data_IF_977533373370
#
_entry.id   IF_977533373370
#
_cell.length_a   1.000
_cell.length_b   1.000
_cell.length_c   1.000
_cell.angle_alpha   90.00
_cell.angle_beta   90.00
_cell.angle_gamma   90.00
#
_symmetry.space_group_name_H-M   'P 1'
#
loop_
_entity.id
_entity.type
_entity.pdbx_description
1 polymer ?
#
# COMPACT_ATOMS: atom_id res chain seq x y z
N UNK A 1 2.55 -14.69 14.97
CA UNK A 1 3.02 -14.43 13.29
C UNK A 1 4.58 -15.14 13.31
N UNK A 2 4.60 -15.79 12.64
CA UNK A 2 6.24 -17.10 12.92
C UNK A 2 6.69 -16.37 11.49
N UNK A 3 8.23 -16.93 11.28
CA UNK A 3 9.27 -16.52 10.81
C UNK A 3 9.81 -17.04 9.83
N UNK A 4 10.01 -17.25 8.35
CA UNK A 4 10.73 -17.81 7.49
C UNK A 4 11.94 -16.38 7.46
N UNK A 5 13.04 -17.25 7.12
CA UNK A 5 14.43 -16.78 7.59
C UNK A 5 15.42 -17.10 6.37
N UNK A 6 15.76 -16.17 5.49
CA UNK A 6 16.90 -16.51 4.85
C UNK A 6 17.91 -15.38 5.14
N UNK A 7 19.30 -16.22 5.58
CA UNK A 7 19.97 -15.24 6.14
C UNK A 7 21.74 -15.28 4.92
N UNK A 8 21.92 -14.22 4.57
CA UNK A 8 23.26 -13.77 3.81
C UNK A 8 23.30 -14.87 2.34
N UNK A 9 22.16 -14.60 1.49
CA UNK A 9 21.99 -15.24 0.48
C UNK A 9 23.33 -13.95 -0.62
N UNK A 10 24.33 -14.91 -0.54
CA UNK A 10 24.87 -14.30 -1.88
C UNK A 10 24.82 -13.99 -3.11
N UNK A 11 24.80 -12.98 -3.75
CA UNK A 11 24.70 -12.70 -5.49
C UNK A 11 25.77 -11.72 -5.93
N UNK A 12 25.82 -12.17 -7.39
CA UNK A 12 26.68 -10.98 -7.99
C UNK A 12 25.90 -10.08 -8.90
N UNK A 13 26.26 -9.04 -9.08
CA UNK A 13 25.17 -8.31 -10.06
C UNK A 13 25.92 -6.84 -10.41
N UNK A 14 25.88 -6.01 -11.16
CA UNK A 14 25.74 -5.08 -11.96
C UNK A 14 25.15 -3.84 -11.39
N UNK A 15 25.04 -3.93 -10.34
CA UNK A 15 24.11 -2.48 -9.72
C UNK A 15 25.25 -1.61 -8.88
N UNK A 16 25.01 -0.21 -9.28
CA UNK A 16 25.52 1.10 -8.85
C UNK A 16 25.74 2.20 -9.38
N UNK A 17 25.99 3.11 -9.10
CA UNK A 17 25.94 4.56 -9.40
C UNK A 17 27.56 4.39 -10.87
N UNK A 18 28.35 4.36 -10.07
CA UNK A 18 29.65 4.70 -10.62
C UNK A 18 29.74 3.53 -12.15
N UNK A 19 30.10 4.08 -13.30
CA UNK A 19 29.90 3.34 -14.33
C UNK A 19 31.36 2.04 -14.35
N UNK A 20 32.23 2.17 -13.75
CA UNK A 20 32.84 0.84 -13.14
C UNK A 20 32.12 0.17 -12.70
N UNK A 21 31.32 -0.12 -11.51
CA UNK A 21 30.14 -0.87 -10.69
C UNK A 21 29.63 -1.72 -11.90
N UNK A 22 29.17 -0.94 -12.61
CA UNK A 22 27.70 -1.84 -14.07
C UNK A 22 28.78 -2.30 -14.91
N UNK A 23 30.23 -1.83 -14.91
CA UNK A 23 31.34 -3.01 -15.80
C UNK A 23 31.36 -4.38 -15.40
N UNK A 24 32.36 -3.96 -13.94
CA UNK A 24 32.95 -5.05 -13.08
C UNK A 24 31.96 -5.92 -12.34
N UNK A 25 30.70 -5.51 -11.74
CA UNK A 25 29.95 -6.03 -11.33
C UNK A 25 30.39 -6.39 -9.55
N UNK A 26 29.82 -6.42 -8.37
CA UNK A 26 30.15 -7.02 -7.21
C UNK A 26 29.57 -7.62 -6.55
N UNK A 27 29.79 -8.00 -5.39
CA UNK A 27 28.86 -9.04 -4.56
C UNK A 27 28.26 -7.94 -3.66
N UNK A 28 27.08 -8.76 -3.55
CA UNK A 28 25.67 -8.23 -2.95
C UNK A 28 25.65 -9.45 -1.63
N UNK A 29 24.96 -9.07 -0.31
CA UNK A 29 24.70 -10.15 0.07
C UNK A 29 22.93 -9.91 0.82
N UNK A 30 22.04 -10.63 0.55
CA UNK A 30 20.78 -10.60 0.82
C UNK A 30 20.09 -11.48 2.35
N UNK A 31 20.00 -11.08 2.94
CA UNK A 31 18.73 -11.66 4.08
C UNK A 31 17.84 -10.47 4.35
N UNK A 32 16.86 -11.75 4.63
CA UNK A 32 15.36 -11.62 4.70
C UNK A 32 14.16 -12.10 5.80
N UNK A 33 13.53 -11.49 6.35
CA UNK A 33 12.19 -12.01 7.15
C UNK A 33 11.14 -12.04 6.39
N UNK A 34 10.52 -13.04 6.67
CA UNK A 34 9.06 -13.26 6.11
C UNK A 34 8.30 -13.52 7.05
N UNK A 35 7.16 -13.12 7.31
CA UNK A 35 6.21 -13.39 8.38
C UNK A 35 4.76 -13.35 7.76
N UNK A 36 4.36 -14.85 8.45
CA UNK A 36 3.33 -15.38 8.30
C UNK A 36 3.12 -16.53 9.61
N UNK A 37 1.50 -16.55 9.25
CA UNK A 37 0.94 -17.62 10.57
C UNK A 37 1.85 -19.53 9.89
N UNK A 38 2.22 -19.57 10.43
CA UNK A 38 3.04 -21.29 10.09
C UNK A 38 2.06 -21.92 10.85
N UNK A 39 0.97 -21.97 11.80
CA UNK A 39 0.26 -22.64 12.44
C UNK A 39 -0.50 -23.83 11.39
N UNK A 40 -0.75 -23.37 10.20
CA UNK A 40 -1.54 -24.58 9.34
C UNK A 40 -1.06 -25.73 8.25
N UNK A 41 0.65 -24.83 8.05
CA UNK A 41 1.67 -25.75 7.67
C UNK A 41 2.07 -26.88 8.68
N UNK A 42 2.14 -26.21 9.97
CA UNK A 42 2.87 -27.56 10.68
C UNK A 42 1.52 -28.09 11.24
N UNK A 43 0.49 -28.57 11.34
CA UNK A 43 -0.61 -28.57 12.05
C UNK A 43 -1.02 -29.92 10.90
N UNK A 44 -1.15 -29.22 9.79
CA UNK A 44 -1.94 -30.23 8.58
C UNK A 44 -1.07 -30.79 7.17
N UNK A 45 0.40 -30.77 7.38
CA UNK A 45 1.22 -31.04 6.67
C UNK A 45 0.94 -30.20 5.29
N UNK A 46 0.19 -28.83 5.51
CA UNK A 46 -0.43 -28.41 4.03
C UNK A 46 0.98 -27.92 3.50
N UNK A 47 1.78 -28.17 2.38
CA UNK A 47 2.94 -27.75 1.72
C UNK A 47 2.44 -26.18 0.95
N UNK A 48 0.91 -25.98 0.86
CA UNK A 48 1.08 -24.64 -0.05
C UNK A 48 0.65 -24.14 0.90
N UNK A 49 0.62 -23.86 2.21
CA UNK A 49 0.44 -23.11 3.20
C UNK A 49 1.80 -22.85 4.21
N UNK A 50 3.36 -23.11 3.13
CA UNK A 50 4.32 -22.62 3.32
C UNK A 50 5.18 -22.16 2.11
N UNK A 51 6.04 -21.30 2.58
CA UNK A 51 7.07 -20.81 1.11
C UNK A 51 8.09 -21.81 0.98
N UNK A 52 8.41 -22.37 -0.25
CA UNK A 52 9.92 -23.17 -0.96
C UNK A 52 10.73 -21.88 -0.95
N UNK A 53 11.84 -22.64 0.09
CA UNK A 53 12.89 -21.78 0.26
C UNK A 53 13.99 -21.68 -1.01
N UNK A 54 14.14 -22.86 -1.83
CA UNK A 54 14.89 -23.20 -2.46
C UNK A 54 14.54 -22.55 -4.29
N UNK A 55 12.84 -22.22 -4.54
CA UNK A 55 12.08 -21.45 -5.18
C UNK A 55 12.29 -19.77 -5.12
N UNK A 56 11.93 -19.58 -3.93
CA UNK A 56 12.22 -18.27 -3.14
C UNK A 56 13.86 -17.41 -3.69
N UNK A 57 14.86 -18.33 -3.27
CA UNK A 57 16.14 -18.15 -3.43
C UNK A 57 16.23 -17.90 -5.23
N UNK A 58 15.98 -18.59 -6.02
CA UNK A 58 15.92 -18.80 -7.07
C UNK A 58 15.38 -17.67 -7.89
N UNK A 59 14.48 -17.20 -7.51
CA UNK A 59 13.37 -16.34 -8.00
C UNK A 59 14.18 -14.68 -7.47
N UNK A 60 14.52 -14.87 -6.56
CA UNK A 60 15.24 -13.65 -5.54
C UNK A 60 16.51 -13.12 -6.40
N UNK A 61 17.35 -14.65 -6.72
CA UNK A 61 18.57 -14.03 -7.39
C UNK A 61 18.36 -13.92 -9.07
N UNK A 62 17.49 -13.93 -9.59
CA UNK A 62 16.72 -14.16 -10.96
C UNK A 62 16.31 -12.68 -11.27
N UNK A 63 15.72 -11.82 -10.05
CA UNK A 63 15.17 -10.84 -10.32
C UNK A 63 15.92 -9.92 -9.60
N UNK A 64 17.02 -10.25 -8.78
CA UNK A 64 18.07 -9.15 -8.88
C UNK A 64 18.62 -9.36 -9.64
N UNK A 65 19.18 -9.91 -10.63
CA UNK A 65 20.25 -10.08 -12.29
C UNK A 65 19.47 -9.87 -13.16
N UNK A 66 18.31 -9.55 -13.37
CA UNK A 66 17.51 -9.02 -14.61
C UNK A 66 17.90 -7.52 -14.96
N UNK A 67 18.39 -7.06 -14.23
CA UNK A 67 18.77 -5.18 -14.54
C UNK A 67 19.45 -5.10 -13.80
N UNK A 68 20.53 -3.27 -14.27
CA UNK A 68 21.41 -2.88 -13.59
C UNK A 68 21.24 -1.31 -13.24
N UNK A 69 20.21 -1.47 -11.76
CA UNK A 69 19.61 -0.01 -11.36
C UNK A 69 21.21 0.60 -10.67
N UNK A 70 20.86 2.00 -10.62
CA UNK A 70 21.84 2.88 -10.33
C UNK A 70 21.73 2.92 -8.56
N UNK A 71 20.89 2.25 -8.11
CA UNK A 71 20.06 2.64 -6.66
C UNK A 71 20.28 1.20 -6.25
N UNK A 72 20.86 0.81 -4.74
CA UNK A 72 20.60 -0.76 -4.12
C UNK A 72 19.07 -0.83 -3.89
N UNK A 73 18.48 0.37 -3.40
CA UNK A 73 17.10 0.70 -2.31
C UNK A 73 16.13 -0.13 -3.57
N UNK A 74 16.58 0.72 -5.15
CA UNK A 74 15.55 0.47 -6.28
C UNK A 74 15.28 -1.31 -6.35
N UNK A 75 16.96 -1.83 -6.27
CA UNK A 75 16.60 -3.37 -6.16
C UNK A 75 15.85 -4.12 -5.03
N UNK A 76 16.07 -4.21 -4.07
CA UNK A 76 15.96 -3.98 -2.99
C UNK A 76 14.39 -4.08 -2.55
N UNK A 77 13.68 -2.92 -3.17
CA UNK A 77 12.35 -2.94 -3.64
C UNK A 77 11.65 -3.97 -4.15
N UNK A 78 12.01 -3.70 -5.36
CA UNK A 78 11.74 -4.85 -6.34
C UNK A 78 11.57 -6.23 -5.75
N UNK A 79 12.43 -6.71 -4.94
CA UNK A 79 12.47 -7.88 -4.41
C UNK A 79 11.54 -7.97 -3.42
N UNK A 80 11.22 -6.65 -2.95
CA UNK A 80 9.76 -7.25 -1.71
C UNK A 80 8.69 -6.97 -2.42
N UNK A 81 8.42 -6.07 -3.00
CA UNK A 81 7.06 -6.03 -4.89
C UNK A 81 6.54 -7.67 -5.06
N UNK A 82 7.68 -7.97 -5.92
CA UNK A 82 7.82 -9.11 -6.14
C UNK A 82 7.24 -9.85 -5.46
N UNK A 83 8.59 -10.33 -4.27
CA UNK A 83 7.90 -11.00 -3.32
C UNK A 83 6.58 -11.31 -2.39
N UNK A 84 5.53 -10.46 -2.67
CA UNK A 84 4.51 -9.90 -2.09
C UNK A 84 3.47 -10.40 -3.10
N UNK A 85 3.95 -9.98 -4.75
CA UNK A 85 2.85 -10.35 -5.56
C UNK A 85 3.19 -12.08 -5.99
N UNK A 86 3.94 -12.92 -5.62
CA UNK A 86 4.43 -14.16 -5.78
C UNK A 86 3.70 -15.39 -4.83
N UNK A 87 4.28 -14.66 -4.10
CA UNK A 87 3.54 -15.26 -2.25
C UNK A 87 2.31 -14.83 -1.52
N UNK A 88 1.30 -14.52 -2.30
CA UNK A 88 0.55 -14.08 -1.09
C UNK A 88 0.26 -14.35 0.45
N UNK A 89 0.61 -15.27 0.72
CA UNK A 89 0.85 -16.05 2.06
C UNK A 89 1.48 -15.17 3.10
N UNK A 90 2.75 -14.77 2.55
CA UNK A 90 3.47 -13.15 3.48
C UNK A 90 2.70 -11.99 3.22
N UNK A 91 3.04 -11.64 4.81
CA UNK A 91 1.89 -10.98 5.33
C UNK A 91 2.84 -9.47 5.94
N UNK A 92 4.05 -9.55 5.92
CA UNK A 92 5.12 -8.73 6.57
C UNK A 92 6.61 -9.19 5.75
N UNK A 93 7.14 -8.29 5.41
CA UNK A 93 8.75 -8.54 4.70
C UNK A 93 9.50 -7.64 5.25
N UNK A 94 10.40 -7.83 5.42
CA UNK A 94 11.84 -6.81 5.64
C UNK A 94 13.28 -7.65 5.23
N UNK A 95 13.48 -6.84 4.36
CA UNK A 95 14.57 -7.36 3.89
C UNK A 95 16.16 -6.81 3.69
N UNK A 96 17.11 -7.12 3.84
CA UNK A 96 18.29 -6.20 3.88
C UNK A 96 19.18 -6.54 3.07
N UNK A 97 19.75 -5.24 1.97
CA UNK A 97 20.18 -5.54 0.74
C UNK A 97 22.04 -4.91 1.18
N UNK A 98 22.61 -5.58 1.56
CA UNK A 98 24.54 -5.07 2.33
C UNK A 98 24.92 -5.05 0.64
N UNK A 99 26.19 -4.81 0.61
CA UNK A 99 26.52 -4.16 -0.43
C UNK A 99 28.48 -4.08 0.24
N UNK A 100 28.74 -5.05 0.53
CA UNK A 100 30.50 -5.36 0.96
C UNK A 100 31.42 -4.44 -0.08
N UNK A 101 30.76 -4.33 -0.56
CA UNK A 101 32.48 -4.10 -1.69
C UNK A 101 32.06 -2.54 -2.31
N UNK A 102 31.37 -1.87 -1.21
CA UNK A 102 30.94 -0.81 -1.83
C UNK A 102 31.97 0.66 -2.07
N UNK A 103 32.48 1.10 -2.97
CA UNK A 103 33.94 1.88 -3.01
C UNK A 103 34.49 3.17 -2.02
N UNK A 104 34.07 2.46 -0.35
CA UNK A 104 34.04 3.12 0.43
C UNK A 104 35.53 3.14 1.20
N UNK A 105 36.69 3.82 0.40
CA UNK A 105 38.06 3.58 1.18
C UNK A 105 38.21 3.66 2.74
N UNK A 106 37.81 3.15 3.30
CA UNK A 106 37.66 2.64 4.55
C UNK A 106 37.47 1.84 5.42
N UNK A 107 38.10 1.11 6.19
CA UNK A 107 37.62 -0.14 6.99
C UNK A 107 36.19 -0.11 7.79
N UNK A 108 35.26 -0.65 7.14
CA UNK A 108 34.03 -1.00 8.39
C UNK A 108 33.65 -2.62 7.37
N UNK A 109 33.00 -3.05 8.22
CA UNK A 109 31.93 -4.35 7.63
C UNK A 109 31.29 -4.48 6.65
N UNK A 110 29.82 -4.13 6.58
CA UNK A 110 29.48 -3.72 5.10
C UNK A 110 28.30 -1.96 5.50
N UNK A 111 28.39 -1.87 4.01
CA UNK A 111 27.05 -1.18 3.87
C UNK A 111 25.64 -1.62 4.12
N UNK A 112 24.82 -1.50 4.26
CA UNK A 112 23.45 -2.36 4.10
C UNK A 112 22.64 -0.83 3.90
N UNK A 113 21.27 -1.44 3.08
CA UNK A 113 19.94 -0.98 2.97
C UNK A 113 18.92 -2.11 3.50
N UNK A 114 17.82 -1.26 3.77
CA UNK A 114 16.97 -2.01 4.52
C UNK A 114 15.45 -1.62 4.59
N UNK A 115 14.54 -2.35 3.52
CA UNK A 115 13.21 -2.07 3.48
C UNK A 115 12.42 -2.69 4.36
N UNK A 116 11.25 -2.68 4.78
CA UNK A 116 10.12 -3.43 5.79
C UNK A 116 9.18 -2.43 5.04
N UNK A 117 7.97 -3.73 4.67
CA UNK A 117 6.95 -3.47 4.09
C UNK A 117 6.08 -4.47 4.87
N UNK A 118 4.76 -4.09 5.59
CA UNK A 118 3.60 -5.18 5.79
C UNK A 118 2.05 -5.00 5.46
N UNK A 119 1.45 -5.93 5.07
CA UNK A 119 0.00 -5.62 4.82
C UNK A 119 -0.73 -5.09 5.28
N UNK A 120 -1.47 -4.45 5.10
CA UNK A 120 -2.44 -3.44 5.75
C UNK A 120 -4.20 -3.10 5.42
N UNK A 121 -4.47 -3.71 5.98
CA UNK A 121 -6.37 -3.33 5.92
C UNK A 121 -6.33 -1.72 5.74
N UNK A 122 -7.09 -0.70 4.57
CA UNK A 122 -6.82 0.22 4.63
C UNK A 122 -8.48 0.53 4.07
N UNK A 123 -9.18 1.80 4.02
CA UNK A 123 -10.64 1.97 3.72
C UNK A 123 -10.57 3.62 2.81
N UNK A 124 -10.65 3.88 1.34
CA UNK A 124 -10.82 4.95 0.43
C UNK A 124 -11.82 5.09 0.45
N UNK A 125 -12.38 6.57 0.40
CA UNK A 125 -13.52 6.96 -0.06
C UNK A 125 -13.27 7.55 -1.35
N UNK A 126 -13.94 7.62 -2.39
CA UNK A 126 -14.38 7.72 -3.60
C UNK A 126 -15.64 8.50 -3.82
N UNK A 127 -15.47 9.57 -4.60
CA UNK A 127 -16.47 11.11 -5.14
C UNK A 127 -16.45 11.29 -6.57
N UNK A 128 -17.18 11.60 -7.22
CA UNK A 128 -17.17 12.05 -7.99
C UNK A 128 -18.40 12.93 -8.73
N UNK A 129 -18.50 14.32 -9.07
CA UNK A 129 -19.44 14.73 -9.61
C UNK A 129 -19.45 15.50 -10.86
N UNK A 130 -18.16 15.27 -11.54
CA UNK A 130 -18.17 15.67 -12.81
C UNK A 130 -18.04 14.46 -14.16
N UNK A 131 -18.62 14.84 -15.38
CA UNK A 131 -19.06 13.74 -16.13
C UNK A 131 -19.99 12.63 -16.14
N UNK A 132 -19.65 11.25 -16.32
CA UNK A 132 -19.99 10.30 -15.95
C UNK A 132 -19.41 9.95 -14.66
N UNK A 133 -20.19 9.93 -13.62
CA UNK A 133 -19.32 10.00 -12.27
C UNK A 133 -19.36 8.25 -11.88
N UNK A 134 -19.95 6.97 -12.70
CA UNK A 134 -19.72 5.80 -12.53
C UNK A 134 -18.64 5.15 -12.73
N UNK A 135 -18.89 5.76 -14.57
CA UNK A 135 -17.32 5.73 -14.68
C UNK A 135 -16.07 6.00 -14.33
N UNK A 136 -16.44 7.17 -13.49
CA UNK A 136 -15.31 7.55 -12.85
C UNK A 136 -14.89 7.07 -11.91
N UNK A 137 -15.29 6.98 -10.40
CA UNK A 137 -15.62 5.48 -9.85
C UNK A 137 -14.40 4.06 -10.16
N UNK A 138 -15.22 3.50 -11.11
CA UNK A 138 -15.12 2.39 -11.49
C UNK A 138 -13.30 2.19 -12.16
N UNK A 139 -13.06 3.73 -12.62
CA UNK A 139 -11.83 3.64 -13.03
C UNK A 139 -10.33 3.90 -12.58
N UNK A 140 -11.17 4.43 -11.23
CA UNK A 140 -10.27 5.31 -10.15
C UNK A 140 -10.04 3.37 -9.07
N UNK A 141 -11.04 2.52 -9.41
CA UNK A 141 -10.91 1.20 -8.70
C UNK A 141 -10.04 0.56 -9.35
N UNK A 142 -10.44 0.60 -11.01
CA UNK A 142 -9.49 -0.57 -12.01
C UNK A 142 -8.00 0.26 -11.52
N UNK A 143 -7.31 1.59 -11.47
CA UNK A 143 -6.36 2.11 -11.44
C UNK A 143 -5.71 1.67 -10.15
N UNK A 144 -6.30 1.59 -9.13
CA UNK A 144 -6.18 1.14 -7.41
C UNK A 144 -5.67 -0.36 -8.08
N UNK A 145 -6.32 -1.27 -8.34
CA UNK A 145 -6.05 -2.58 -8.84
C UNK A 145 -4.55 -2.81 -9.38
N UNK A 146 -4.87 -1.75 -10.76
CA UNK A 146 -3.60 -1.99 -11.66
C UNK A 146 -2.10 -1.45 -10.93
N UNK A 147 -2.13 -1.16 -9.65
CA UNK A 147 -0.81 -0.86 -8.65
C UNK A 147 -0.60 -1.82 -7.45
N UNK A 148 -1.32 -3.15 -7.87
CA UNK A 148 -1.37 -4.24 -6.89
C UNK A 148 -1.96 -4.12 -5.82
N UNK A 149 -2.64 -2.58 -5.11
CA UNK A 149 -3.72 -2.30 -4.23
C UNK A 149 -5.00 -3.45 -4.25
N UNK A 150 -5.40 -4.33 -3.02
CA UNK A 150 -6.26 -5.42 -3.45
C UNK A 150 -7.33 -5.09 -2.74
N UNK A 151 -8.75 -4.95 -3.73
CA UNK A 151 -9.41 -4.57 -3.31
C UNK A 151 -10.21 -5.83 -2.42
N UNK A 152 -10.68 -5.76 -1.26
CA UNK A 152 -11.78 -6.80 -0.48
C UNK A 152 -13.16 -6.41 -0.53
N UNK A 153 -13.62 -5.30 0.01
CA UNK A 153 -14.79 -4.85 -0.15
C UNK A 153 -14.87 -3.65 -1.10
N UNK A 154 -16.06 -3.63 -1.60
CA UNK A 154 -16.88 -1.89 -2.60
C UNK A 154 -17.95 -2.04 -1.62
N UNK A 155 -18.32 -0.65 -1.04
CA UNK A 155 -19.78 0.07 -1.06
C UNK A 155 -20.34 -0.29 -1.98
N UNK A 156 -22.08 0.22 -1.80
CA UNK A 156 -22.79 0.58 -2.92
C UNK A 156 -22.56 2.43 -3.11
N UNK A 157 -22.82 2.46 -4.25
CA UNK A 157 -22.64 4.31 -4.77
C UNK A 157 -23.49 4.94 -4.42
N UNK A 158 -23.39 5.66 -3.57
CA UNK A 158 -24.60 6.47 -3.12
C UNK A 158 -24.29 8.21 -4.15
N UNK A 159 -25.54 8.28 -4.68
CA UNK A 159 -25.91 10.03 -4.90
C UNK A 159 -26.34 10.89 -3.81
N UNK A 160 -25.13 11.70 -3.99
CA UNK A 160 -25.63 13.00 -2.60
C UNK A 160 -25.67 14.10 -3.07
N UNK A 161 -26.18 14.62 -2.01
CA UNK A 161 -25.80 16.51 -2.54
C UNK A 161 -24.09 16.63 -2.31
N UNK A 162 -23.57 18.02 -2.42
CA UNK A 162 -22.40 18.60 -2.47
C UNK A 162 -22.52 18.94 -0.78
N UNK A 163 -21.36 18.97 -0.47
CA UNK A 163 -21.07 19.05 1.01
C UNK A 163 -20.32 20.17 0.65
N UNK A 164 -20.25 21.49 1.78
CA UNK A 164 -19.01 22.57 1.73
C UNK A 164 -19.72 23.33 0.83
N UNK A 165 -21.41 23.54 0.71
CA UNK A 165 -21.75 25.08 0.56
C UNK A 165 -21.99 25.80 -1.29
N UNK A 166 -21.12 25.03 -1.53
CA UNK A 166 -20.39 25.44 -3.45
C UNK A 166 -21.42 24.84 -4.11
N UNK A 167 -22.37 25.22 -4.68
CA UNK A 167 -23.06 25.12 -5.88
C UNK A 167 -22.62 24.21 -6.97
N UNK A 168 -23.10 23.08 -7.07
CA UNK A 168 -22.02 21.94 -8.31
C UNK A 168 -23.42 20.72 -8.18
N UNK A 169 -22.90 19.94 -9.35
CA UNK A 169 -23.60 19.18 -9.43
C UNK A 169 -23.37 17.89 -8.48
N UNK A 170 -24.94 16.74 -8.29
CA UNK A 170 -24.73 15.89 -7.26
C UNK A 170 -23.55 14.87 -7.11
N UNK A 171 -22.69 14.55 -6.20
CA UNK A 171 -21.66 13.99 -5.94
C UNK A 171 -22.63 12.02 -6.39
N UNK A 172 -21.57 10.88 -6.80
CA UNK A 172 -21.60 9.90 -6.61
C UNK A 172 -20.07 9.11 -5.29
N UNK A 173 -20.81 8.62 -4.50
CA UNK A 173 -19.71 8.72 -3.51
C UNK A 173 -19.75 7.09 -3.11
N UNK A 174 -18.78 6.38 -2.88
CA UNK A 174 -18.33 4.81 -2.67
C UNK A 174 -17.08 5.24 -1.41
N UNK A 175 -17.48 4.09 -1.11
CA UNK A 175 -16.05 3.59 -0.17
C UNK A 175 -15.66 2.42 -0.49
N UNK A 176 -14.05 2.18 -0.27
CA UNK A 176 -13.80 0.86 -0.50
C UNK A 176 -12.97 0.03 0.76
N UNK A 177 -13.04 -0.95 0.98
CA UNK A 177 -11.84 -1.36 1.80
C UNK A 177 -10.71 -1.98 0.76
N UNK A 178 -9.44 -2.26 1.41
CA UNK A 178 -8.27 -2.28 0.65
C UNK A 178 -6.98 -2.82 1.22
N UNK A 179 -6.47 -3.92 0.65
CA UNK A 179 -5.36 -4.53 1.55
C UNK A 179 -4.14 -3.80 0.63
N UNK A 180 -3.34 -3.67 1.04
CA UNK A 180 -1.71 -2.59 0.67
C UNK A 180 -0.66 -2.89 1.17
N UNK A 181 0.56 -3.38 1.12
CA UNK A 181 1.76 -3.11 2.03
C UNK A 181 2.33 -1.57 1.80
N UNK A 182 1.55 -1.05 0.86
CA UNK A 182 2.13 0.83 1.30
C UNK A 182 2.22 0.91 1.84
N UNK A 183 3.09 1.89 2.50
CA UNK A 183 3.03 3.00 3.78
C UNK A 183 1.69 3.85 3.47
N UNK A 184 1.44 4.49 4.48
CA UNK A 184 0.32 5.08 4.76
C UNK A 184 0.71 6.18 3.65
N UNK A 185 1.42 7.37 3.52
CA UNK A 185 2.04 7.81 3.09
C UNK A 185 2.15 7.82 1.58
N UNK A 186 2.83 6.64 1.14
CA UNK A 186 2.98 6.39 0.14
C UNK A 186 1.44 5.80 -0.89
N UNK A 187 0.79 5.18 0.34
CA UNK A 187 -0.65 5.24 -0.81
C UNK A 187 -1.23 6.52 -0.56
N UNK A 188 -1.22 7.43 -0.06
CA UNK A 188 -1.44 8.97 -0.11
C UNK A 188 -1.34 9.45 -1.56
N UNK A 189 0.34 9.25 -2.02
CA UNK A 189 0.78 9.70 -2.87
C UNK A 189 0.30 8.79 -4.25
N UNK A 190 -0.19 7.59 -4.01
CA UNK A 190 -0.54 6.51 -4.88
C UNK A 190 -2.03 6.94 -5.61
N UNK A 191 -2.97 7.70 -4.28
CA UNK A 191 -4.13 8.18 -4.57
C UNK A 191 -4.05 9.59 -5.12
N UNK A 192 -3.09 10.23 -4.78
CA UNK A 192 -2.56 11.64 -5.79
C UNK A 192 -2.58 11.48 -6.87
N UNK A 193 -1.52 10.30 -7.41
CA UNK A 193 -1.27 10.16 -8.70
C UNK A 193 -2.57 9.43 -9.64
N UNK A 194 -3.60 8.61 -8.96
CA UNK A 194 -3.97 8.02 -9.61
C UNK A 194 -5.68 9.29 -10.19
N UNK A 195 -5.61 10.33 -9.68
CA UNK A 195 -6.41 11.40 -9.12
C UNK A 195 -6.13 12.46 -10.38
N UNK A 196 -4.63 12.77 -10.65
CA UNK A 196 -3.85 13.72 -11.55
C UNK A 196 -3.86 13.05 -12.97
N UNK A 197 -3.94 11.53 -12.89
CA UNK A 197 -3.91 10.68 -14.40
C UNK A 197 -5.22 11.10 -14.41
N UNK A 198 -6.39 10.69 -13.98
CA UNK A 198 -7.79 10.67 -14.32
C UNK A 198 -7.85 12.20 -14.62
N UNK A 199 -7.41 13.33 -14.44
CA UNK A 199 -7.37 14.85 -14.64
C UNK A 199 -7.89 15.50 -13.83
N UNK A 200 -7.52 15.38 -12.93
CA UNK A 200 -8.26 16.32 -11.11
C UNK A 200 -8.18 17.66 -11.54
N UNK A 201 -8.38 18.65 -11.52
CA UNK A 201 -7.66 20.19 -11.81
C UNK A 201 -8.57 20.85 -10.73
N UNK A 202 -7.37 21.02 -9.88
CA UNK A 202 -7.79 21.63 -8.51
C UNK A 202 -7.92 23.57 -8.37
N UNK A 203 -8.73 24.12 -9.51
CA UNK A 203 -9.04 25.79 -9.68
C UNK A 203 -9.67 26.59 -8.51
N UNK A 204 -10.93 25.65 -7.68
CA UNK A 204 -11.47 26.01 -6.38
C UNK A 204 -11.50 25.00 -5.26
N UNK A 205 -11.28 25.44 -4.41
CA UNK A 205 -11.19 24.54 -2.75
C UNK A 205 -12.80 24.01 -2.69
N UNK A 206 -13.25 22.56 -2.51
CA UNK A 206 -13.89 22.32 -2.87
C UNK A 206 -14.88 22.02 -3.62
N UNK A 207 -14.45 22.56 -5.06
CA UNK A 207 -15.16 22.70 -6.28
C UNK A 207 -15.30 21.75 -7.30
N UNK A 208 -16.15 21.62 -8.27
CA UNK A 208 -16.26 20.26 -9.05
C UNK A 208 -15.07 19.51 -9.36
N UNK A 209 -14.92 18.11 -9.21
CA UNK A 209 -14.09 17.35 -9.38
C UNK A 209 -14.61 15.95 -10.13
N UNK A 210 -13.80 15.59 -11.02
CA UNK A 210 -13.93 14.31 -11.68
C UNK A 210 -13.94 13.14 -10.84
N UNK A 211 -12.47 12.87 -9.79
CA UNK A 211 -12.53 12.29 -9.04
C UNK A 211 -11.88 12.74 -7.78
N UNK A 212 -11.68 12.41 -6.62
CA UNK A 212 -11.15 12.75 -5.30
C UNK A 212 -11.28 11.24 -4.45
N UNK A 213 -10.32 11.26 -3.61
CA UNK A 213 -10.10 9.98 -2.85
C UNK A 213 -9.13 10.39 -2.04
N UNK A 214 -10.17 10.05 -0.98
CA UNK A 214 -9.67 10.28 0.40
C UNK A 214 -9.50 9.32 1.27
N UNK A 215 -8.29 9.12 1.99
CA UNK A 215 -7.68 8.17 2.44
C UNK A 215 -8.75 8.30 4.11
N UNK A 216 -9.12 7.34 4.30
CA UNK A 216 -10.22 7.39 5.98
C UNK A 216 -8.89 6.71 6.81
N UNK A 217 -8.62 5.82 6.87
CA UNK A 217 -8.30 4.82 7.67
C UNK A 217 -7.50 4.12 7.22
N UNK A 218 -6.02 3.31 7.86
CA UNK A 218 -5.10 2.62 7.86
C UNK A 218 -4.98 1.78 8.88
N UNK A 219 -5.50 0.89 9.24
CA UNK A 219 -5.53 0.06 10.17
C UNK A 219 -6.33 0.64 11.70
N UNK A 220 -5.15 0.89 12.71
CA UNK A 220 -5.59 1.41 14.01
C UNK A 220 -4.54 2.25 13.62
N UNK A 221 -4.25 3.06 12.57
CA UNK A 221 -2.88 4.15 13.09
C UNK A 221 -3.64 5.65 12.95
N UNK A 222 -3.04 6.04 13.56
CA UNK A 222 -2.98 7.66 14.01
C UNK A 222 -2.05 8.39 13.12
N UNK A 223 -1.92 9.36 12.81
CA UNK A 223 -0.78 9.89 12.15
C UNK A 223 -1.22 11.83 11.92
N UNK A 224 -0.68 12.63 12.55
CA UNK A 224 -0.66 13.74 11.93
C UNK A 224 0.94 13.88 11.60
N UNK A 225 0.84 14.25 10.34
CA UNK A 225 1.86 14.93 9.17
C UNK A 225 1.21 15.90 8.10
N UNK A 226 2.19 16.83 7.70
CA UNK A 226 2.04 17.74 6.84
C UNK A 226 1.23 17.99 5.57
N UNK A 227 0.73 16.42 4.90
CA UNK A 227 0.13 15.70 4.13
C UNK A 227 -0.33 14.83 4.74
N UNK A 228 -0.75 14.30 5.71
CA UNK A 228 -2.06 13.04 6.21
C UNK A 228 -2.33 13.38 7.42
N UNK A 229 -3.73 13.03 7.62
CA UNK A 229 -3.90 13.30 9.13
C UNK A 229 -4.64 11.83 9.02
N UNK A 230 -4.61 10.85 9.79
CA UNK A 230 -5.24 9.47 9.74
C UNK A 230 -5.33 9.40 10.85
N UNK A 231 -6.91 9.14 11.76
CA UNK A 231 -8.04 8.85 10.52
C UNK A 231 -8.38 10.41 9.92
N UNK A 232 -8.83 10.00 8.77
CA UNK A 232 -9.85 11.45 8.32
C UNK A 232 -10.20 12.01 9.19
N UNK A 233 -10.04 13.46 9.32
CA UNK A 233 -10.74 14.51 10.02
C UNK A 233 -12.49 14.48 10.38
N UNK A 234 -12.50 14.45 9.30
CA UNK A 234 -14.40 14.64 8.84
C UNK A 234 -15.05 13.32 8.91
N UNK A 235 -14.56 12.30 9.48
CA UNK A 235 -15.46 10.96 8.80
C UNK A 235 -16.71 10.81 10.00
N UNK A 236 -16.34 11.54 10.59
CA UNK A 236 -18.17 11.66 12.28
C UNK A 236 -18.95 12.31 11.40
N UNK A 237 -18.28 13.48 10.40
CA UNK A 237 -19.47 14.39 10.15
C UNK A 237 -20.05 14.27 9.20
N UNK A 238 -19.21 13.59 8.60
CA UNK A 238 -19.94 13.19 6.62
C UNK A 238 -20.58 11.99 6.88
N UNK A 239 -21.99 12.51 6.79
CA UNK A 239 -23.28 10.95 6.85
C UNK A 239 -22.99 9.88 6.12
N UNK A 240 -22.75 10.00 4.52
CA UNK A 240 -22.49 9.77 3.70
C UNK A 240 -21.18 8.57 3.83
N UNK A 241 -20.24 9.41 4.23
CA UNK A 241 -19.18 8.21 4.38
C UNK A 241 -19.32 7.41 5.68
N UNK A 242 -20.07 7.68 6.24
CA UNK A 242 -20.31 6.87 7.32
C UNK A 242 -21.71 5.73 6.91
N UNK A 243 -22.35 6.12 6.01
CA UNK A 243 -23.36 5.02 5.18
C UNK A 243 -22.92 4.24 4.43
N UNK A 244 -21.95 4.34 3.50
CA UNK A 244 -21.06 3.77 3.14
C UNK A 244 -19.89 2.70 3.74
N UNK A 245 -19.10 3.36 4.21
CA UNK A 245 -18.60 2.73 5.63
C UNK A 245 -19.29 1.47 6.42
N UNK A 246 -20.45 1.60 6.94
CA UNK A 246 -21.08 0.95 7.73
C UNK A 246 -21.43 -0.14 7.05
N UNK A 247 -21.52 0.10 5.70
CA UNK A 247 -22.55 -1.03 4.88
C UNK A 247 -21.16 -2.45 4.87
N UNK A 248 -20.26 -1.79 4.66
CA UNK A 248 -18.50 -2.87 4.47
C UNK A 248 -18.17 -3.17 6.04
N UNK A 249 -18.33 -2.58 6.60
CA UNK A 249 -17.48 -2.65 8.34
C UNK A 249 -18.04 -1.96 9.22
N UNK A 250 -19.29 -2.42 9.55
CA UNK A 250 -19.87 -1.41 10.28
C UNK A 250 -19.35 -1.89 12.12
N UNK A 251 -18.62 -2.97 12.01
CA UNK A 251 -17.73 -3.37 13.45
C UNK A 251 -16.67 -2.71 13.40
N UNK A 252 -16.00 -2.24 12.21
CA UNK A 252 -14.49 -1.58 12.50
C UNK A 252 -14.54 -0.68 13.34
N UNK A 253 -13.68 -0.51 14.86
CA UNK A 253 -13.66 0.65 15.47
C UNK A 253 -12.70 1.54 14.88
N UNK A 254 -13.32 3.00 15.13
CA UNK A 254 -12.33 4.25 15.05
C UNK A 254 -11.34 4.40 15.87
N UNK A 255 -10.43 4.30 15.57
CA UNK A 255 -9.09 4.24 16.45
C UNK A 255 -9.22 5.06 17.70
N UNK A 256 -9.17 7.13 17.10
CA UNK A 256 -9.60 8.00 17.88
C UNK A 256 -10.92 7.79 19.19
N UNK A 257 -12.06 7.66 18.61
CA UNK A 257 -13.51 8.07 19.11
C UNK A 257 -13.51 6.49 19.64
N UNK A 258 -12.89 5.51 19.37
CA UNK A 258 -13.00 4.42 20.12
C UNK A 258 -14.44 3.83 20.07
N UNK A 259 -15.17 3.84 18.79
CA UNK A 259 -16.50 3.44 18.82
C UNK A 259 -16.47 2.30 17.34
N UNK A 260 -17.29 1.57 17.74
CA UNK A 260 -17.82 0.85 15.78
C UNK A 260 -18.25 1.81 14.77
N UNK A 261 -18.19 2.23 13.87
CA UNK A 261 -18.51 2.53 12.34
C UNK A 261 -20.07 2.76 12.59
N UNK A 262 -21.14 1.61 13.18
CA UNK A 262 -22.91 2.00 13.41
C UNK A 262 -22.71 2.65 14.48
N UNK A 263 -22.19 2.72 15.32
CA UNK A 263 -22.54 3.91 16.57
C UNK A 263 -22.26 5.25 15.66
N UNK A 264 -21.17 5.43 15.23
CA UNK A 264 -20.98 7.16 14.80
C UNK A 264 -22.44 7.26 13.79
N UNK A 265 -22.14 6.51 12.71
CA UNK A 265 -23.40 6.53 12.02
C UNK A 265 -24.97 6.46 12.02
N UNK A 266 -25.15 5.76 13.75
CA UNK A 266 -26.23 6.08 14.28
C UNK A 266 -26.88 7.46 15.01
N UNK A 267 -25.56 7.61 16.01
CA UNK A 267 -25.32 9.27 15.87
C UNK A 267 -25.58 10.57 15.40
N UNK A 268 -24.77 10.73 14.09
CA UNK A 268 -25.14 11.36 13.09
C UNK A 268 -26.91 11.45 12.08
N UNK A 269 -27.04 9.79 12.08
CA UNK A 269 -28.79 9.63 11.09
C UNK A 269 -29.94 10.64 12.25
N UNK A 270 -29.70 10.93 13.40
CA UNK A 270 -30.62 11.63 14.63
C UNK A 270 -30.70 13.07 14.18
#
# INVERSE_FOLDING_TARGET
MDQLQIKDLEMFAYHGLFPSEKELGQKFVVSAILSYDMTKAATDLDLTASVHYGELCQQWTTWFQETSEDLIETVAYKLVERTFEFYPLVQEMKLELKKPWAPVHLSLDTCSVTIHRRKQRAFIALGSNMGDKQANLKQAIDKLRARGIHILKESSVLATEPWGGVEQDSFANQVVEVETWLPAQDLLETLLAIESELGRVREVHWGPRLIDLDLLFVEDQILYTDDLILPHPYIAERLFVLESLQEIAPHFIHPILKQPIRNLYDALKK
#
